data_IF_463591683426
#
_entry.id   IF_463591683426
#
_cell.length_a   1.000
_cell.length_b   1.000
_cell.length_c   1.000
_cell.angle_alpha   90.00
_cell.angle_beta   90.00
_cell.angle_gamma   90.00
#
_symmetry.space_group_name_H-M   'P 1'
#
loop_
_entity.id
_entity.type
_entity.pdbx_description
1 polymer ?
#
# COMPACT_ATOMS: atom_id res chain seq x y z
N UNK A 1 -16.47 -2.97 7.93
CA UNK A 1 -16.09 -3.92 9.26
C UNK A 1 -17.29 -4.98 9.05
N UNK A 2 -17.30 -6.22 8.79
CA UNK A 2 -18.28 -7.62 8.62
C UNK A 2 -17.98 -8.33 9.75
N UNK A 3 -18.51 -8.68 10.72
CA UNK A 3 -18.55 -9.49 11.38
C UNK A 3 -19.38 -10.82 11.39
N UNK A 4 -19.17 -11.87 11.40
CA UNK A 4 -19.82 -12.59 11.38
C UNK A 4 -20.12 -14.03 12.38
N UNK A 5 -20.98 -14.05 12.98
CA UNK A 5 -20.98 -15.40 13.72
C UNK A 5 -21.47 -16.49 12.83
N UNK A 6 -20.49 -17.57 12.93
CA UNK A 6 -20.74 -18.98 12.15
C UNK A 6 -21.15 -20.00 12.33
N UNK A 7 -21.14 -20.15 13.54
CA UNK A 7 -21.60 -21.33 14.32
C UNK A 7 -22.45 -21.49 15.60
N UNK A 8 -23.26 -22.24 16.13
CA UNK A 8 -23.49 -22.69 17.48
C UNK A 8 -22.49 -23.52 18.15
N UNK A 9 -22.43 -23.29 19.47
CA UNK A 9 -21.78 -24.99 19.83
C UNK A 9 -22.46 -24.93 21.41
N UNK A 10 -21.78 -26.43 21.73
CA UNK A 10 -22.17 -26.66 23.45
C UNK A 10 -21.93 -25.54 24.14
N UNK A 11 -21.54 -24.88 24.40
CA UNK A 11 -20.75 -23.43 25.19
C UNK A 11 -21.89 -22.36 25.18
N UNK A 12 -22.47 -22.19 23.82
CA UNK A 12 -23.61 -21.38 23.72
C UNK A 12 -25.17 -21.91 24.45
N UNK A 13 -25.48 -20.38 24.87
CA UNK A 13 -26.68 -20.32 25.44
C UNK A 13 -27.09 -20.32 24.58
N UNK A 14 -27.71 -21.31 23.58
CA UNK A 14 -28.59 -22.00 22.56
C UNK A 14 -29.94 -21.35 22.29
N UNK A 15 -30.54 -21.58 23.60
CA UNK A 15 -32.07 -21.16 23.17
C UNK A 15 -32.28 -19.95 24.06
N UNK A 16 -31.42 -18.86 24.07
CA UNK A 16 -31.99 -17.53 24.12
C UNK A 16 -31.01 -16.54 23.35
N UNK A 17 -30.25 -16.72 22.20
CA UNK A 17 -29.79 -15.72 21.54
C UNK A 17 -28.35 -15.58 22.18
N UNK A 18 -27.66 -14.19 21.58
CA UNK A 18 -26.02 -13.58 22.06
C UNK A 18 -25.84 -12.21 22.19
N UNK A 19 -24.96 -12.02 23.33
CA UNK A 19 -25.11 -10.52 23.36
C UNK A 19 -23.44 -10.42 23.76
N UNK A 20 -23.42 -9.25 23.57
CA UNK A 20 -22.02 -8.60 23.67
C UNK A 20 -21.86 -6.69 23.89
N UNK A 21 -21.32 -5.65 24.38
CA UNK A 21 -21.43 -4.65 24.34
C UNK A 21 -20.50 -3.70 23.33
N UNK A 22 -19.46 -4.06 23.31
CA UNK A 22 -18.93 -3.49 22.26
C UNK A 22 -17.70 -4.26 21.79
N UNK A 23 -17.65 -4.46 19.98
CA UNK A 23 -16.63 -4.67 19.37
C UNK A 23 -15.47 -3.50 19.16
N UNK A 24 -14.77 -3.46 20.09
CA UNK A 24 -13.28 -2.40 20.23
C UNK A 24 -12.16 -2.85 19.44
N UNK A 25 -12.06 -1.81 18.36
CA UNK A 25 -10.85 -1.69 17.45
C UNK A 25 -9.46 -1.35 18.32
N UNK A 26 -8.42 -1.49 18.08
CA UNK A 26 -7.25 -1.18 18.76
C UNK A 26 -6.16 -0.71 17.72
N UNK A 27 -4.49 0.15 17.57
CA UNK A 27 -3.72 0.10 17.24
C UNK A 27 -3.07 0.13 18.27
N UNK A 28 -2.01 -0.79 18.26
CA UNK A 28 -0.90 -0.62 19.29
C UNK A 28 -1.03 -0.88 20.88
N UNK A 29 -1.87 -1.31 21.21
CA UNK A 29 -2.78 -1.46 22.18
C UNK A 29 -3.23 -0.58 22.50
N UNK A 30 -3.97 0.78 21.72
CA UNK A 30 -4.79 2.01 22.26
C UNK A 30 -6.05 1.86 21.41
N UNK A 31 -6.83 2.17 21.81
CA UNK A 31 -8.51 2.55 21.66
C UNK A 31 -8.60 3.12 20.44
N UNK A 32 -9.03 2.08 19.06
CA UNK A 32 -9.56 3.37 18.00
C UNK A 32 -10.56 3.50 18.29
N UNK A 33 -11.45 4.81 18.48
CA UNK A 33 -12.81 4.90 18.47
C UNK A 33 -13.58 5.35 17.23
N UNK A 34 -14.94 4.46 17.21
CA UNK A 34 -15.45 4.56 15.92
C UNK A 34 -16.07 6.02 15.48
N UNK A 35 -15.96 6.45 14.29
CA UNK A 35 -16.59 7.85 14.02
C UNK A 35 -17.94 8.64 14.36
N UNK A 36 -18.24 9.62 14.48
CA UNK A 36 -19.20 10.38 14.45
C UNK A 36 -19.92 9.63 13.24
N UNK A 37 -21.11 9.32 13.31
CA UNK A 37 -21.95 9.02 12.10
C UNK A 37 -21.64 7.62 11.47
N UNK A 38 -20.94 6.84 12.00
CA UNK A 38 -21.09 5.03 12.03
C UNK A 38 -22.84 4.74 12.16
N UNK A 39 -22.51 4.12 11.25
CA UNK A 39 -23.72 3.43 11.20
C UNK A 39 -23.96 1.40 10.97
N UNK A 40 -24.71 1.38 11.41
CA UNK A 40 -25.00 -0.29 11.27
C UNK A 40 -25.78 -0.93 11.10
N UNK A 41 -25.50 -2.21 10.46
CA UNK A 41 -26.76 -3.15 9.52
C UNK A 41 -26.80 -4.33 10.25
N UNK A 42 -27.42 -5.00 10.97
CA UNK A 42 -27.90 -6.41 11.26
C UNK A 42 -29.08 -7.29 11.19
N UNK A 43 -29.03 -8.11 9.87
CA UNK A 43 -30.19 -8.74 9.37
C UNK A 43 -31.33 -9.15 10.11
N UNK A 44 -30.80 -9.61 11.58
CA UNK A 44 -31.62 -10.05 12.27
C UNK A 44 -31.99 -8.93 13.50
N UNK A 45 -31.67 -7.90 13.37
CA UNK A 45 -31.43 -7.11 14.27
C UNK A 45 -31.35 -6.99 15.97
N UNK A 46 -32.25 -6.48 16.44
CA UNK A 46 -32.42 -6.51 17.86
C UNK A 46 -33.50 -7.25 18.50
N UNK A 47 -32.92 -8.06 19.82
CA UNK A 47 -34.19 -8.41 20.93
C UNK A 47 -35.12 -7.43 21.24
N UNK A 48 -36.24 -7.00 20.93
CA UNK A 48 -37.05 -6.15 21.71
C UNK A 48 -37.97 -6.80 22.92
N UNK A 49 -37.75 -6.57 23.69
CA UNK A 49 -38.99 -6.62 24.83
C UNK A 49 -40.35 -5.58 24.75
N UNK A 50 -41.16 -5.78 24.60
CA UNK A 50 -42.07 -4.99 25.10
C UNK A 50 -42.21 -4.10 26.22
N UNK A 51 -41.26 -3.32 25.90
CA UNK A 51 -41.32 -2.86 27.83
C UNK A 51 -40.62 -1.02 27.60
N UNK A 52 -38.96 -1.50 27.41
CA UNK A 52 -38.16 -0.35 27.75
C UNK A 52 -36.71 -0.33 27.15
N UNK A 53 -36.41 -1.29 26.67
CA UNK A 53 -34.91 -0.95 25.80
C UNK A 53 -34.22 -1.87 24.76
N UNK A 54 -34.83 -0.92 23.55
CA UNK A 54 -34.44 -1.50 22.25
C UNK A 54 -32.58 -2.18 23.03
N UNK A 55 -32.04 -2.86 22.58
CA UNK A 55 -30.47 -3.57 22.54
C UNK A 55 -30.29 -3.64 20.94
N UNK A 56 -29.92 -2.60 20.61
CA UNK A 56 -29.18 -2.37 18.84
C UNK A 56 -28.16 -2.80 18.41
N UNK A 57 -28.10 -3.12 17.38
CA UNK A 57 -26.62 -3.23 17.16
C UNK A 57 -25.48 -2.32 17.35
N UNK A 58 -25.89 -0.59 17.29
CA UNK A 58 -25.47 0.32 17.07
C UNK A 58 -24.78 0.40 18.29
N UNK A 59 -25.29 -0.22 19.68
CA UNK A 59 -24.43 -0.84 20.79
C UNK A 59 -22.83 -0.93 20.95
N UNK A 60 -22.53 -1.84 19.58
CA UNK A 60 -21.72 -2.15 19.63
C UNK A 60 -20.40 -1.66 19.12
N UNK A 61 -20.68 -0.60 18.51
CA UNK A 61 -20.21 0.39 17.82
C UNK A 61 -20.40 1.72 18.20
N UNK A 62 -21.00 1.92 19.78
CA UNK A 62 -21.24 3.60 20.13
C UNK A 62 -19.98 3.80 21.31
N UNK A 63 -19.06 3.16 21.26
CA UNK A 63 -17.58 3.81 21.99
C UNK A 63 -17.65 3.23 23.59
N UNK A 64 -19.29 3.10 23.88
CA UNK A 64 -19.58 2.90 25.19
C UNK A 64 -18.96 1.63 25.66
N UNK A 65 -18.18 1.26 26.74
CA UNK A 65 -17.58 0.03 27.33
C UNK A 65 -18.07 0.60 29.20
N UNK A 66 -19.19 0.87 29.47
CA UNK A 66 -19.74 1.14 30.75
C UNK A 66 -20.54 -0.20 30.89
N UNK A 67 -20.65 -1.17 31.96
CA UNK A 67 -21.49 -2.06 32.75
C UNK A 67 -22.83 -1.51 32.87
N UNK A 68 -23.52 -0.93 32.06
CA UNK A 68 -24.92 -0.73 32.51
C UNK A 68 -25.95 -1.33 31.85
N UNK A 69 -27.20 -2.06 32.23
CA UNK A 69 -27.72 -2.82 31.67
C UNK A 69 -28.28 -2.94 30.15
N UNK A 70 -27.81 -1.55 29.66
CA UNK A 70 -28.46 -1.57 28.34
C UNK A 70 -27.40 -1.01 27.53
N UNK A 71 -26.63 -1.45 27.78
CA UNK A 71 -24.88 -1.25 26.91
C UNK A 71 -24.82 -2.24 25.98
N UNK A 72 -25.50 -3.17 25.57
CA UNK A 72 -25.48 -4.23 24.94
C UNK A 72 -25.67 -4.31 23.16
N UNK A 73 -25.63 -4.71 22.42
CA UNK A 73 -26.38 -5.53 21.56
C UNK A 73 -26.67 -6.85 21.60
N UNK A 74 -28.27 -7.21 21.95
CA UNK A 74 -28.79 -8.60 22.03
C UNK A 74 -29.85 -9.07 20.82
N UNK A 75 -29.51 -10.40 20.57
CA UNK A 75 -29.81 -10.66 19.18
C UNK A 75 -30.63 -12.36 19.90
N UNK A 76 -31.74 -12.18 19.52
CA UNK A 76 -32.15 -14.14 19.76
C UNK A 76 -32.26 -15.05 18.23
N UNK A 77 -31.18 -14.31 16.99
CA UNK A 77 -30.85 -14.73 15.96
C UNK A 77 -29.98 -15.17 16.07
N UNK A 78 -28.99 -16.31 17.04
CA UNK A 78 -28.00 -16.66 16.94
C UNK A 78 -26.78 -16.29 16.23
N UNK A 79 -27.46 -16.56 14.32
CA UNK A 79 -26.32 -16.41 13.29
C UNK A 79 -26.69 -15.07 12.79
N UNK A 80 -26.35 -14.55 13.13
CA UNK A 80 -26.56 -12.69 12.81
C UNK A 80 -25.20 -11.75 12.22
N UNK A 81 -25.24 -11.69 10.98
CA UNK A 81 -23.92 -10.96 10.62
C UNK A 81 -24.18 -9.40 10.89
N UNK A 82 -22.87 -8.87 11.47
CA UNK A 82 -22.85 -7.03 12.03
C UNK A 82 -22.36 -6.52 10.52
N UNK A 83 -22.71 -5.79 10.00
CA UNK A 83 -22.29 -4.83 8.86
C UNK A 83 -21.68 -3.63 9.64
N UNK A 84 -20.72 -3.05 9.35
CA UNK A 84 -20.72 -1.62 10.30
C UNK A 84 -19.67 -0.89 9.06
N UNK A 85 -20.22 0.61 8.98
CA UNK A 85 -19.96 1.73 8.06
C UNK A 85 -19.40 2.58 8.73
N UNK A 86 -18.29 3.09 8.73
CA UNK A 86 -17.57 4.23 9.43
C UNK A 86 -17.60 5.13 9.24
N UNK A 87 -18.38 5.28 7.46
CA UNK A 87 -18.19 6.81 6.78
C UNK A 87 -16.73 7.14 5.97
N UNK A 88 -16.00 6.46 6.76
CA UNK A 88 -14.41 7.13 6.43
C UNK A 88 -13.38 5.80 6.57
N UNK A 89 -12.17 5.62 5.70
CA UNK A 89 -11.46 4.77 6.27
C UNK A 89 -11.23 5.13 7.69
N UNK A 90 -10.83 3.61 8.08
CA UNK A 90 -10.12 3.67 9.56
C UNK A 90 -9.27 2.38 9.75
N UNK A 91 -7.94 2.65 10.52
CA UNK A 91 -6.68 1.63 10.54
C UNK A 91 -7.02 1.09 11.81
N UNK A 92 -6.40 -0.28 11.99
CA UNK A 92 -6.39 -1.14 13.17
C UNK A 92 -5.58 -1.82 13.27
N UNK A 93 -4.82 -2.82 14.38
CA UNK A 93 -3.85 -4.09 13.97
C UNK A 93 -5.15 -5.27 15.11
N UNK A 94 -5.81 -4.93 15.43
CA UNK A 94 -6.06 -5.73 16.50
C UNK A 94 -7.45 -5.44 16.72
N UNK A 95 -8.38 -6.19 17.65
CA UNK A 95 -9.76 -6.38 17.68
C UNK A 95 -10.49 -6.83 18.97
N UNK A 96 -11.21 -6.45 20.26
CA UNK A 96 -11.72 -7.64 20.84
C UNK A 96 -12.99 -7.70 21.14
N UNK A 97 -14.25 -8.07 21.64
CA UNK A 97 -15.12 -7.67 22.21
C UNK A 97 -15.67 -7.58 23.78
N UNK A 98 -15.98 -6.46 24.19
CA UNK A 98 -16.32 -6.27 25.32
C UNK A 98 -18.11 -7.22 25.48
N UNK A 99 -17.45 -7.35 27.08
CA UNK A 99 -18.51 -8.92 27.17
C UNK A 99 -19.71 -7.97 27.64
N UNK A 100 -20.94 -8.54 27.76
CA UNK A 100 -22.61 -8.30 28.24
C UNK A 100 -22.41 -8.17 29.86
N UNK A 101 -23.36 -7.25 30.58
CA UNK A 101 -23.60 -7.00 31.80
C UNK A 101 -23.21 -8.12 32.64
N UNK A 102 -24.11 -9.14 31.82
CA UNK A 102 -25.24 -10.21 32.96
C UNK A 102 -25.08 -11.92 32.09
N UNK A 103 -25.02 -12.43 31.54
CA UNK A 103 -24.92 -13.79 30.53
C UNK A 103 -23.46 -13.90 30.26
N UNK A 104 -22.68 -14.53 30.73
CA UNK A 104 -21.40 -15.33 30.53
C UNK A 104 -21.57 -16.10 29.27
N UNK A 105 -22.62 -17.32 28.93
CA UNK A 105 -23.40 -18.02 28.03
C UNK A 105 -23.68 -17.71 26.59
N UNK A 106 -23.74 -15.92 26.62
CA UNK A 106 -24.56 -15.34 25.83
C UNK A 106 -23.35 -14.34 24.46
N UNK A 107 -21.55 -13.99 25.40
CA UNK A 107 -20.70 -13.81 24.50
C UNK A 107 -20.15 -14.69 23.26
N UNK A 108 -20.21 -13.66 21.90
CA UNK A 108 -19.73 -14.78 20.66
C UNK A 108 -18.82 -15.51 21.37
N UNK A 109 -18.27 -16.53 21.12
CA UNK A 109 -17.16 -17.81 20.86
C UNK A 109 -16.63 -18.17 19.08
N UNK A 110 -17.51 -17.85 18.38
CA UNK A 110 -16.89 -18.29 17.22
C UNK A 110 -17.15 -17.21 16.06
N UNK A 111 -16.72 -16.62 15.67
CA UNK A 111 -16.67 -15.50 14.77
C UNK A 111 -15.78 -15.56 13.48
N UNK A 112 -16.40 -14.88 12.00
CA UNK A 112 -15.36 -14.70 10.95
C UNK A 112 -15.16 -12.73 10.94
N UNK A 113 -14.11 -12.19 10.96
CA UNK A 113 -14.38 -11.09 10.79
C UNK A 113 -13.45 -11.21 9.10
N UNK A 114 -14.16 -10.12 8.33
CA UNK A 114 -13.88 -9.35 7.47
C UNK A 114 -14.40 -7.80 7.28
N UNK A 115 -13.16 -7.34 6.18
CA UNK A 115 -13.31 -5.66 6.00
C UNK A 115 -13.41 -5.27 4.23
N UNK A 116 -13.44 -4.28 4.28
CA UNK A 116 -14.34 -3.81 2.61
C UNK A 116 -13.84 -2.08 2.75
N UNK A 117 -13.44 -1.74 1.76
CA UNK A 117 -13.06 -0.57 1.32
C UNK A 117 -14.09 0.19 0.47
N UNK A 118 -14.84 -0.91 -0.32
CA UNK A 118 -15.53 -0.92 -1.93
C UNK A 118 -17.24 -1.13 -1.30
N UNK A 119 -17.48 -1.74 -0.27
CA UNK A 119 -18.50 -2.01 -0.19
C UNK A 119 -19.12 -3.01 -0.42
N UNK A 120 -18.09 -3.46 -1.72
CA UNK A 120 -18.47 -4.96 -2.46
C UNK A 120 -17.97 -5.99 -2.42
N UNK A 121 -17.01 -5.18 -2.26
CA UNK A 121 -15.82 -6.90 -1.96
C UNK A 121 -15.27 -6.53 -0.94
N UNK A 122 -15.12 -8.19 -0.32
CA UNK A 122 -14.89 -8.11 1.46
C UNK A 122 -13.65 -9.42 1.73
N UNK A 123 -12.93 -9.18 2.33
CA UNK A 123 -11.49 -9.89 2.68
C UNK A 123 -11.86 -10.24 4.33
N UNK A 124 -11.60 -11.84 4.24
CA UNK A 124 -11.34 -12.26 6.11
C UNK A 124 -10.17 -11.75 6.72
N UNK A 125 -10.15 -11.14 7.46
CA UNK A 125 -8.83 -10.93 8.24
C UNK A 125 -8.54 -11.60 9.64
N UNK A 126 -9.68 -12.24 10.18
CA UNK A 126 -9.54 -13.14 11.04
C UNK A 126 -10.92 -13.81 11.07
N UNK A 127 -10.13 -15.12 11.51
CA UNK A 127 -11.49 -16.54 11.75
C UNK A 127 -11.36 -17.31 13.00
N UNK A 128 -12.49 -17.26 14.17
CA UNK A 128 -12.14 -17.66 15.65
C UNK A 128 -13.06 -18.46 16.02
N UNK A 129 -13.04 -19.71 16.33
CA UNK A 129 -13.73 -21.25 16.65
C UNK A 129 -13.51 -21.32 18.13
N UNK A 130 -15.01 -21.23 18.85
CA UNK A 130 -14.82 -21.78 20.10
C UNK A 130 -13.58 -21.05 21.28
N UNK A 131 -13.26 -19.77 21.07
CA UNK A 131 -12.68 -18.87 21.83
C UNK A 131 -13.24 -18.95 22.82
N UNK A 132 -12.25 -19.16 23.99
CA UNK A 132 -12.43 -18.74 25.58
C UNK A 132 -12.76 -17.23 25.92
N UNK A 133 -14.30 -17.16 26.00
CA UNK A 133 -14.33 -15.51 26.57
C UNK A 133 -14.41 -15.91 28.43
N UNK A 134 -13.58 -14.34 28.77
CA UNK A 134 -13.27 -13.90 30.06
C UNK A 134 -15.02 -13.96 30.79
N UNK A 135 -15.23 -14.77 32.46
CA UNK A 135 -16.12 -14.46 32.79
C UNK A 135 -16.16 -12.94 33.12
N UNK A 136 -15.74 -12.36 33.54
CA UNK A 136 -15.53 -10.69 33.78
C UNK A 136 -17.22 -10.47 32.69
N UNK A 137 -17.67 -9.63 33.35
CA UNK A 137 -18.85 -8.73 32.87
C UNK A 137 -18.03 -7.29 32.29
N UNK A 138 -18.88 -6.54 31.71
CA UNK A 138 -18.26 -5.49 31.20
C UNK A 138 -16.45 -5.53 31.09
N UNK A 139 -15.88 -6.58 30.45
CA UNK A 139 -14.99 -6.72 30.49
C UNK A 139 -14.62 -7.12 29.02
N UNK A 140 -13.01 -6.28 28.56
CA UNK A 140 -12.72 -7.04 27.23
C UNK A 140 -11.99 -7.98 27.43
N UNK A 141 -12.79 -9.27 26.33
CA UNK A 141 -12.14 -10.35 25.41
C UNK A 141 -11.17 -10.34 24.48
N UNK A 142 -10.61 -10.73 24.42
CA UNK A 142 -9.07 -10.53 23.40
C UNK A 142 -7.82 -9.44 24.35
N UNK A 143 -7.55 -8.44 23.53
CA UNK A 143 -7.33 -8.21 22.25
C UNK A 143 -6.77 -9.32 21.40
N UNK A 144 -7.05 -9.89 20.07
CA UNK A 144 -6.69 -10.59 19.66
C UNK A 144 -6.18 -9.73 18.43
N UNK A 145 -5.06 -9.78 18.63
CA UNK A 145 -3.84 -8.87 17.18
C UNK A 145 -4.01 -9.59 15.70
N UNK A 146 -4.69 -8.97 15.00
CA UNK A 146 -4.31 -9.12 13.68
C UNK A 146 -3.25 -9.96 13.50
N UNK A 147 -3.05 -11.48 13.18
CA UNK A 147 -1.89 -11.77 12.53
C UNK A 147 -2.17 -11.57 11.31
N UNK A 148 -2.29 -10.23 10.34
CA UNK A 148 -1.91 -9.79 9.42
C UNK A 148 -0.20 -9.70 9.06
N UNK A 149 0.30 -10.60 7.99
CA UNK A 149 1.82 -11.01 7.87
C UNK A 149 2.24 -9.33 8.00
N UNK A 150 3.64 -9.11 8.71
CA UNK A 150 4.36 -8.05 8.70
C UNK A 150 4.53 -7.87 7.25
N UNK A 151 3.90 -6.64 6.82
CA UNK A 151 3.81 -6.16 5.74
C UNK A 151 2.33 -6.03 4.93
N UNK A 152 1.53 -6.79 5.20
CA UNK A 152 0.21 -6.60 4.73
C UNK A 152 -0.72 -5.43 5.53
N UNK A 153 -0.51 -3.92 5.71
CA UNK A 153 -1.51 -3.02 6.22
C UNK A 153 -2.11 -2.48 5.38
N UNK A 154 -3.47 -3.10 5.16
CA UNK A 154 -4.15 -2.79 3.92
C UNK A 154 -3.57 -2.14 2.60
N UNK A 155 -2.59 -2.58 2.25
CA UNK A 155 -1.47 -2.49 0.89
C UNK A 155 -1.70 -3.18 -0.33
N UNK A 156 -2.23 -2.50 -1.00
CA UNK A 156 -2.49 -3.91 -2.08
C UNK A 156 -4.14 -3.76 -2.49
N UNK A 157 -4.88 -2.40 -2.01
CA UNK A 157 -5.78 -1.96 -2.50
C UNK A 157 -6.73 -2.06 -3.83
N UNK A 158 -5.79 -1.71 -4.57
CA UNK A 158 -5.48 -1.38 -5.94
C UNK A 158 -4.73 -2.87 -6.57
N UNK A 159 -5.62 -3.40 -7.27
CA UNK A 159 -5.48 -4.97 -7.99
C UNK A 159 -3.84 -4.42 -9.01
N UNK A 160 -2.63 -5.36 -9.02
CA UNK A 160 -1.45 -5.46 -9.65
C UNK A 160 -1.52 -5.24 -11.31
N UNK A 161 -2.80 -5.40 -11.86
CA UNK A 161 -3.61 -5.64 -13.04
C UNK A 161 -4.23 -4.31 -13.47
N UNK A 162 -4.17 -3.32 -12.73
CA UNK A 162 -5.50 -2.20 -12.71
C UNK A 162 -4.66 -0.92 -13.60
N UNK A 163 -4.87 -0.39 -14.72
CA UNK A 163 -4.32 0.41 -14.89
C UNK A 163 -4.79 1.82 -14.28
N UNK A 164 -3.50 2.11 -13.51
CA UNK A 164 -3.72 3.33 -12.49
C UNK A 164 -3.63 4.98 -13.11
N UNK A 165 -4.81 5.61 -13.12
CA UNK A 165 -4.32 7.07 -13.59
C UNK A 165 -4.50 8.14 -11.87
N UNK A 166 -4.15 9.10 -12.26
CA UNK A 166 -3.48 9.99 -11.01
C UNK A 166 -4.04 11.19 -12.22
N UNK A 167 -5.20 11.34 -11.69
CA UNK A 167 -6.05 12.97 -12.50
C UNK A 167 -5.06 14.33 -12.09
N UNK A 168 -5.15 15.21 -12.63
CA UNK A 168 -4.73 16.50 -12.54
C UNK A 168 -5.65 17.08 -11.18
N UNK A 169 -4.82 17.24 -9.92
CA UNK A 169 -5.56 17.75 -8.58
C UNK A 169 -5.95 16.82 -7.82
N UNK A 170 -5.60 15.72 -8.09
CA UNK A 170 -5.80 14.63 -7.50
C UNK A 170 -4.11 13.81 -6.57
N UNK A 171 -4.54 13.33 -5.91
CA UNK A 171 -3.41 12.45 -5.25
C UNK A 171 -3.83 11.11 -4.81
N UNK A 172 -2.93 10.34 -5.52
CA UNK A 172 -3.12 8.87 -4.76
C UNK A 172 -1.71 8.85 -3.44
N UNK A 173 -2.38 8.32 -2.24
CA UNK A 173 -1.17 8.65 -1.31
C UNK A 173 -1.43 7.17 -0.40
N UNK A 174 0.07 6.64 -0.28
CA UNK A 174 0.48 5.77 0.45
C UNK A 174 0.79 6.16 1.59
N UNK A 175 0.40 5.78 2.92
CA UNK A 175 0.92 5.87 4.35
C UNK A 175 2.08 5.26 4.59
N UNK A 176 2.54 5.42 6.37
CA UNK A 176 4.09 5.19 5.87
C UNK A 176 3.89 4.09 6.27
N UNK A 177 4.69 3.23 5.79
CA UNK A 177 5.13 1.52 5.64
C UNK A 177 3.87 1.00 4.61
N UNK A 178 3.37 1.61 4.26
CA UNK A 178 2.78 1.13 3.25
C UNK A 178 3.27 0.31 1.73
N UNK A 179 2.66 -0.83 1.42
CA UNK A 179 3.20 -1.29 0.59
C UNK A 179 2.30 -1.76 -0.78
N UNK A 180 2.32 -0.71 -1.88
CA UNK A 180 1.21 -0.99 -2.81
C UNK A 180 1.99 -1.25 -4.25
N UNK A 181 1.40 -2.34 -4.98
CA UNK A 181 1.54 -2.41 -6.36
C UNK A 181 0.40 -2.76 -7.25
N UNK A 182 0.68 -1.57 -8.36
CA UNK A 182 -0.20 -1.25 -9.31
C UNK A 182 0.01 -1.45 -10.54
N UNK A 183 -1.12 -1.16 -11.27
CA UNK A 183 -0.46 -1.52 -13.01
C UNK A 183 0.25 -0.18 -13.12
N UNK A 184 -0.22 -0.09 -14.72
CA UNK A 184 1.03 1.24 -15.72
C UNK A 184 -0.04 2.15 -15.16
N UNK A 185 1.29 3.12 -14.91
CA UNK A 185 0.57 4.35 -13.98
C UNK A 185 0.80 5.17 -15.04
N UNK A 186 -0.42 6.80 -15.06
CA UNK A 186 -0.58 7.74 -15.95
C UNK A 186 -1.36 9.25 -14.92
N UNK A 187 -0.85 10.21 -16.13
CA UNK A 187 -1.67 11.30 -15.30
C UNK A 187 -0.68 12.17 -15.53
N UNK A 188 -1.03 13.23 -14.38
CA UNK A 188 -0.80 14.84 -14.36
C UNK A 188 -0.79 14.96 -12.93
N UNK A 189 -1.36 14.02 -12.19
CA UNK A 189 -1.59 14.40 -10.10
C UNK A 189 -0.18 14.21 -9.57
N UNK A 190 -0.49 13.87 -7.81
CA UNK A 190 -0.19 13.23 -6.98
C UNK A 190 0.11 12.45 -6.83
N UNK A 191 1.53 11.48 -6.59
CA UNK A 191 1.69 10.60 -5.78
C UNK A 191 2.28 10.95 -4.72
N UNK A 192 1.70 10.94 -3.24
CA UNK A 192 2.53 11.00 -2.35
C UNK A 192 2.70 9.40 -1.31
N UNK A 193 4.10 8.97 -1.17
CA UNK A 193 4.58 8.17 -0.75
C UNK A 193 5.20 8.49 0.72
N UNK A 194 4.45 8.66 1.67
CA UNK A 194 5.32 8.58 3.35
C UNK A 194 6.29 8.18 3.33
N UNK A 195 7.16 7.97 4.47
CA UNK A 195 8.27 7.30 4.87
C UNK A 195 8.30 5.77 5.12
N UNK A 196 9.18 5.35 4.24
CA UNK A 196 8.86 3.54 4.44
C UNK A 196 7.64 3.32 3.35
N UNK A 197 7.09 3.45 3.01
CA UNK A 197 6.38 3.43 1.65
C UNK A 197 6.68 2.80 0.63
N UNK A 198 6.51 2.02 -0.23
CA UNK A 198 6.87 1.61 -1.73
C UNK A 198 5.54 1.30 -2.60
N UNK A 199 5.74 2.31 -3.59
CA UNK A 199 4.69 1.71 -4.63
C UNK A 199 5.77 1.37 -5.64
N UNK A 200 4.86 0.11 -6.32
CA UNK A 200 5.58 -1.23 -7.01
C UNK A 200 4.90 -0.89 -8.52
N UNK A 201 5.13 -0.29 -9.77
CA UNK A 201 4.56 0.21 -10.84
C UNK A 201 5.15 -1.66 -11.98
N UNK A 202 3.84 -2.65 -11.78
CA UNK A 202 3.75 -3.49 -12.75
C UNK A 202 3.48 -3.26 -14.28
N UNK A 203 4.36 -2.40 -14.87
CA UNK A 203 3.94 -1.90 -16.13
C UNK A 203 4.17 -2.91 -17.59
N UNK A 204 2.68 -3.68 -17.37
CA UNK A 204 2.80 -4.74 -18.15
C UNK A 204 2.08 -4.17 -19.68
N UNK A 205 1.99 -2.93 -19.66
CA UNK A 205 1.63 -1.97 -20.63
C UNK A 205 2.38 -0.90 -20.77
N UNK A 206 2.53 -0.12 -22.02
CA UNK A 206 3.39 1.16 -21.58
C UNK A 206 2.15 2.25 -21.26
N UNK A 207 3.32 3.26 -20.61
CA UNK A 207 2.42 4.35 -19.50
C UNK A 207 2.82 5.73 -19.56
N UNK A 208 2.23 7.05 -19.61
CA UNK A 208 3.19 8.01 -19.17
C UNK A 208 2.51 8.79 -18.48
N UNK A 209 3.57 9.09 -17.16
CA UNK A 209 3.43 9.68 -16.43
C UNK A 209 4.28 11.09 -16.34
N UNK A 210 3.07 12.37 -16.19
CA UNK A 210 3.44 13.37 -16.33
C UNK A 210 3.15 14.77 -15.21
N UNK A 211 3.13 13.40 -13.47
CA UNK A 211 2.74 14.34 -12.77
C UNK A 211 3.91 14.07 -11.57
N UNK A 212 3.63 14.70 -10.65
CA UNK A 212 4.54 14.91 -9.06
C UNK A 212 4.29 13.46 -8.44
N UNK A 213 5.63 13.09 -7.74
CA UNK A 213 5.76 12.09 -6.54
C UNK A 213 6.42 13.10 -5.15
N UNK A 214 5.75 12.62 -4.34
CA UNK A 214 5.75 13.29 -2.99
C UNK A 214 6.45 12.73 -1.52
N UNK A 215 7.42 13.35 -1.03
CA UNK A 215 7.94 12.58 0.41
C UNK A 215 8.70 11.52 0.48
N UNK A 216 9.15 10.88 1.11
CA UNK A 216 10.26 9.76 1.68
C UNK A 216 10.61 8.41 1.59
N UNK A 217 9.21 8.04 0.35
CA UNK A 217 8.85 6.67 -0.26
C UNK A 217 9.97 6.00 -1.06
N UNK A 218 9.69 4.68 -1.54
CA UNK A 218 10.26 4.27 -2.89
C UNK A 218 9.33 3.59 -3.81
N UNK A 219 10.14 4.20 -4.59
CA UNK A 219 9.11 3.53 -6.81
C UNK A 219 10.05 2.82 -6.95
N UNK A 220 9.19 1.99 -7.19
CA UNK A 220 9.62 0.64 -7.93
C UNK A 220 8.80 0.39 -9.07
N UNK A 221 9.86 -0.18 -10.11
CA UNK A 221 8.96 -0.94 -11.38
C UNK A 221 9.31 -1.82 -11.86
N UNK A 222 8.35 -2.82 -12.07
CA UNK A 222 8.55 -4.06 -12.76
C UNK A 222 7.92 -4.83 -13.81
N UNK A 223 8.10 -5.50 -15.00
CA UNK A 223 7.68 -6.49 -16.07
C UNK A 223 6.87 -5.81 -16.99
N UNK A 224 7.45 -4.26 -17.63
CA UNK A 224 7.35 -3.80 -18.68
C UNK A 224 7.87 -2.23 -18.86
N UNK A 225 7.32 -1.37 -19.50
CA UNK A 225 7.70 -0.08 -19.64
C UNK A 225 6.73 0.99 -19.20
N UNK A 226 7.82 2.09 -18.28
CA UNK A 226 6.87 2.75 -17.46
C UNK A 226 7.68 4.43 -18.11
N UNK A 227 6.73 5.56 -18.84
CA UNK A 227 7.89 6.39 -19.29
C UNK A 227 7.49 7.83 -17.94
N UNK A 228 8.39 8.01 -17.77
CA UNK A 228 8.06 9.96 -17.12
C UNK A 228 8.59 11.03 -18.18
N UNK A 229 7.73 11.76 -17.96
CA UNK A 229 7.43 13.37 -18.96
C UNK A 229 7.87 14.27 -18.12
N UNK A 230 8.36 15.33 -18.06
CA UNK A 230 8.56 16.32 -16.94
C UNK A 230 8.60 16.09 -15.70
N UNK A 231 8.56 15.00 -15.15
CA UNK A 231 7.59 14.16 -14.04
C UNK A 231 8.78 14.95 -12.48
N UNK A 232 8.29 15.09 -11.45
CA UNK A 232 9.08 15.03 -10.48
C UNK A 232 9.18 14.47 -9.47
N UNK A 233 10.03 13.69 -8.93
CA UNK A 233 10.41 12.84 -8.14
C UNK A 233 10.94 13.29 -6.69
N UNK A 234 9.76 14.59 -6.30
CA UNK A 234 10.54 15.14 -5.09
C UNK A 234 10.56 14.53 -3.61
N UNK A 235 11.33 13.91 -3.34
CA UNK A 235 11.74 13.54 -1.81
C UNK A 235 11.59 12.03 -2.51
N UNK A 236 11.51 11.48 -3.52
CA UNK A 236 11.25 9.90 -3.54
C UNK A 236 12.45 9.61 -3.17
N UNK A 237 13.32 8.77 -1.87
CA UNK A 237 14.43 8.20 -1.62
C UNK A 237 14.73 7.36 -2.25
N UNK A 238 14.06 6.32 -2.84
CA UNK A 238 14.92 5.14 -3.79
C UNK A 238 13.66 4.95 -4.73
N UNK A 239 14.46 4.72 -5.82
CA UNK A 239 14.40 4.51 -7.19
C UNK A 239 14.55 2.69 -7.71
N UNK A 240 14.09 2.36 -7.63
CA UNK A 240 14.17 0.03 -7.51
C UNK A 240 13.62 -0.09 -9.46
N UNK A 241 15.06 -0.35 -10.15
CA UNK A 241 14.40 -0.85 -11.55
C UNK A 241 14.54 -2.39 -11.51
N UNK A 242 13.46 -3.09 -11.05
CA UNK A 242 13.07 -4.41 -11.14
C UNK A 242 12.98 -4.98 -12.31
N UNK A 243 13.61 -6.51 -12.17
CA UNK A 243 13.32 -7.39 -13.47
C UNK A 243 12.22 -7.37 -14.53
N UNK A 244 12.18 -7.19 -15.54
CA UNK A 244 11.99 -6.83 -16.57
C UNK A 244 11.66 -5.56 -16.75
N UNK A 245 11.45 -4.86 -15.73
CA UNK A 245 11.07 -3.06 -15.59
C UNK A 245 11.92 -2.38 -17.01
N UNK A 246 11.30 -1.30 -17.29
CA UNK A 246 12.14 -0.37 -18.33
C UNK A 246 11.81 0.74 -17.69
N UNK A 247 12.45 1.79 -16.88
CA UNK A 247 12.17 2.91 -16.65
C UNK A 247 12.66 4.25 -17.58
N UNK A 248 11.66 4.92 -18.68
CA UNK A 248 12.27 5.74 -19.69
C UNK A 248 11.82 6.98 -19.39
N UNK A 249 12.57 7.99 -20.29
CA UNK A 249 11.55 9.71 -20.18
C UNK A 249 12.59 10.40 -19.72
N UNK A 250 11.70 11.32 -18.86
CA UNK A 250 12.63 12.72 -18.87
C UNK A 250 11.81 13.24 -17.04
N UNK A 251 12.77 13.21 -15.83
CA UNK A 251 12.18 13.72 -14.84
C UNK A 251 13.19 15.20 -13.99
N UNK A 252 12.88 15.02 -13.15
CA UNK A 252 13.69 16.23 -11.83
C UNK A 252 13.47 15.39 -10.31
N UNK A 253 14.32 15.61 -9.97
CA UNK A 253 14.68 15.18 -8.68
C UNK A 253 15.17 15.95 -7.41
N UNK A 254 14.34 16.74 -6.56
CA UNK A 254 14.98 18.05 -5.24
C UNK A 254 16.04 17.10 -4.19
N UNK A 255 16.58 16.66 -3.99
CA UNK A 255 17.33 15.77 -3.13
C UNK A 255 18.48 15.13 -3.42
N UNK A 256 18.73 13.95 -2.46
CA UNK A 256 19.79 12.84 -2.67
C UNK A 256 18.96 11.90 -3.02
N UNK A 257 19.04 11.14 -4.25
CA UNK A 257 18.22 9.75 -4.93
C UNK A 257 19.47 8.72 -4.72
N UNK A 258 18.76 7.72 -3.88
CA UNK A 258 19.56 6.08 -4.70
C UNK A 258 18.65 5.47 -5.95
N UNK A 259 19.70 5.00 -6.50
CA UNK A 259 18.71 3.98 -7.75
C UNK A 259 19.57 2.72 -7.64
N UNK A 260 18.34 1.90 -7.70
CA UNK A 260 18.97 0.41 -7.17
C UNK A 260 18.40 -0.66 -8.30
N UNK A 261 19.52 -1.25 -9.15
CA UNK A 261 19.39 -2.11 -10.72
C UNK A 261 19.08 -3.09 -10.35
N UNK A 262 17.80 -4.11 -9.99
CA UNK A 262 18.11 -5.52 -9.41
C UNK A 262 17.36 -6.08 -10.57
N UNK A 263 17.95 -5.75 -11.84
CA UNK A 263 17.34 -7.12 -13.06
C UNK A 263 16.55 -5.90 -13.55
N UNK A 264 16.38 -4.62 -13.83
CA UNK A 264 15.75 -3.59 -14.20
C UNK A 264 16.64 -3.25 -15.25
N UNK A 265 16.01 -2.04 -16.21
CA UNK A 265 16.74 -1.38 -17.33
C UNK A 265 16.26 -0.25 -17.20
N UNK A 266 17.31 0.59 -18.23
CA UNK A 266 17.04 2.44 -18.07
C UNK A 266 17.17 2.74 -19.05
N UNK A 267 16.37 3.76 -19.41
CA UNK A 267 16.43 4.70 -20.63
C UNK A 267 15.89 6.21 -20.40
N UNK A 268 16.13 6.60 -19.47
CA UNK A 268 15.81 8.24 -19.07
C UNK A 268 16.62 8.83 -18.72
N UNK A 269 16.19 10.71 -18.51
CA UNK A 269 17.16 11.35 -18.28
C UNK A 269 16.58 12.16 -16.73
N UNK A 270 17.47 11.68 -15.31
CA UNK A 270 16.76 12.68 -14.44
C UNK A 270 17.85 13.74 -14.10
N UNK A 271 17.18 14.69 -13.56
CA UNK A 271 18.36 16.28 -13.26
C UNK A 271 18.06 15.70 -11.87
N UNK A 272 19.06 15.40 -10.78
CA UNK A 272 19.39 15.70 -9.08
C UNK A 272 19.73 16.61 -8.73
N UNK A 273 19.46 16.97 -7.99
CA UNK A 273 19.79 18.02 -6.95
C UNK A 273 20.66 17.81 -6.12
N UNK A 274 20.73 16.66 -5.31
CA UNK A 274 21.50 16.35 -4.30
C UNK A 274 22.65 15.07 -5.02
N UNK A 275 23.10 14.47 -3.51
CA UNK A 275 24.05 12.55 -4.44
C UNK A 275 23.35 11.95 -5.00
N UNK A 276 23.73 11.32 -5.91
CA UNK A 276 23.44 10.43 -6.51
C UNK A 276 23.92 8.77 -6.02
N UNK A 277 23.45 8.19 -5.63
CA UNK A 277 23.92 6.74 -5.15
C UNK A 277 23.71 5.32 -6.30
N UNK A 278 24.21 4.50 -7.10
CA UNK A 278 23.89 3.69 -7.62
C UNK A 278 24.30 2.31 -6.87
N UNK A 279 23.48 1.28 -6.80
CA UNK A 279 23.35 0.08 -6.86
C UNK A 279 22.95 -1.03 -7.39
N UNK A 280 23.93 -2.29 -7.56
CA UNK A 280 23.44 -3.11 -8.49
C UNK A 280 24.11 -3.13 -10.25
N UNK A 281 24.36 -3.84 -11.09
CA UNK A 281 24.58 -3.89 -12.10
C UNK A 281 23.94 -2.90 -13.22
N UNK A 282 24.09 -1.97 -13.68
CA UNK A 282 23.60 -0.44 -14.07
C UNK A 282 23.31 -1.16 -15.78
N UNK A 283 21.80 -1.34 -15.98
CA UNK A 283 21.27 -1.85 -17.45
C UNK A 283 21.08 -0.69 -17.99
N UNK A 284 21.42 -0.32 -19.44
CA UNK A 284 20.86 0.35 -19.76
C UNK A 284 20.24 -0.19 -21.49
N UNK A 285 19.12 1.03 -22.16
CA UNK A 285 18.71 0.17 -22.83
C UNK A 285 18.41 1.35 -24.05
N UNK A 286 18.51 0.73 -25.40
CA UNK A 286 18.37 2.16 -26.74
C UNK A 286 16.67 1.99 -27.17
N UNK A 287 16.29 2.84 -27.46
CA UNK A 287 14.98 2.91 -28.48
C UNK A 287 15.20 1.82 -29.05
N UNK A 288 14.02 1.71 -29.54
CA UNK A 288 14.11 0.21 -31.24
C UNK A 288 14.29 0.94 -32.20
N UNK A 289 13.82 2.03 -32.28
CA UNK A 289 13.51 3.07 -33.91
C UNK A 289 15.28 4.20 -33.38
N UNK A 290 16.16 4.02 -32.56
CA UNK A 290 17.19 4.81 -32.30
C UNK A 290 17.98 5.15 -33.65
N UNK A 291 17.54 6.55 -33.82
CA UNK A 291 18.97 7.22 -35.23
C UNK A 291 20.62 7.83 -34.15
N UNK A 292 21.53 6.43 -35.18
CA UNK A 292 23.00 6.41 -34.46
C UNK A 292 23.42 7.30 -35.25
N UNK A 293 24.78 8.46 -34.56
CA UNK A 293 24.85 8.13 -33.13
C UNK A 293 23.77 8.79 -32.16
N UNK A 294 23.55 8.07 -31.03
CA UNK A 294 22.75 7.93 -30.11
C UNK A 294 23.44 8.62 -28.88
N UNK A 295 23.18 9.27 -28.38
CA UNK A 295 23.28 10.32 -26.80
C UNK A 295 22.70 10.60 -26.27
N UNK A 296 22.62 9.97 -25.13
CA UNK A 296 21.56 10.49 -23.78
C UNK A 296 22.55 11.06 -22.50
N UNK A 297 21.99 11.75 -21.70
CA UNK A 297 22.62 12.34 -20.45
C UNK A 297 21.30 11.34 -19.75
N UNK A 298 21.92 10.08 -18.84
CA UNK A 298 21.09 9.64 -18.28
C UNK A 298 20.68 10.26 -16.81
N UNK A 299 22.09 11.13 -15.75
CA UNK A 299 21.75 11.81 -14.97
C UNK A 299 22.55 13.00 -14.45
N UNK A 300 21.84 14.04 -14.28
CA UNK A 300 23.02 15.00 -13.59
C UNK A 300 22.88 14.77 -12.17
N UNK A 301 23.70 15.53 -11.31
CA UNK A 301 24.08 15.20 -9.88
C UNK A 301 24.84 16.44 -9.30
N UNK A 302 24.52 16.30 -8.07
CA UNK A 302 25.54 17.68 -7.38
C UNK A 302 26.77 16.84 -6.72
N UNK A 303 26.89 15.45 -6.65
CA UNK A 303 28.07 14.53 -6.37
C UNK A 303 27.39 13.12 -6.73
N UNK A 304 28.55 11.90 -6.76
CA UNK A 304 28.29 10.94 -6.71
C UNK A 304 29.77 10.24 -6.31
N UNK A 305 29.81 9.28 -5.25
CA UNK A 305 30.96 8.65 -5.05
C UNK A 305 31.87 8.01 -6.18
N UNK A 306 33.05 6.59 -5.94
CA UNK A 306 33.71 6.45 -6.91
C UNK A 306 32.93 4.68 -7.42
N UNK A 307 32.16 4.37 -6.40
CA UNK A 307 31.54 3.10 -6.86
C UNK A 307 30.30 3.04 -7.87
N UNK A 308 29.41 4.48 -7.41
CA UNK A 308 28.63 5.08 -8.45
C UNK A 308 28.74 4.84 -9.49
N UNK A 309 29.96 6.17 -9.68
CA UNK A 309 30.39 5.72 -10.97
C UNK A 309 31.14 5.64 -11.86
N UNK A 310 31.81 4.04 -11.35
CA UNK A 310 32.25 2.96 -11.66
C UNK A 310 30.83 1.87 -12.01
N UNK A 311 29.76 1.68 -11.11
CA UNK A 311 28.55 1.35 -11.37
C UNK A 311 28.14 2.31 -13.13
N UNK A 312 27.48 3.20 -13.31
CA UNK A 312 27.25 3.98 -13.87
C UNK A 312 27.95 3.47 -15.34
N UNK A 313 29.79 3.70 -15.49
CA UNK A 313 30.84 3.02 -16.71
C UNK A 313 30.30 2.39 -16.98
N UNK A 314 30.01 0.98 -16.21
CA UNK A 314 30.12 -0.26 -16.19
C UNK A 314 28.95 -1.26 -17.17
N UNK A 315 27.75 0.06 -16.64
CA UNK A 315 26.31 -0.36 -17.38
C UNK A 315 26.56 0.18 -18.75
N UNK A 316 28.04 0.28 -19.14
CA UNK A 316 27.87 0.65 -21.19
C UNK A 316 27.96 -0.90 -21.65
N UNK A 317 28.34 -1.75 -21.36
CA UNK A 317 28.63 -2.86 -21.07
C UNK A 317 27.54 -4.08 -21.67
N UNK A 318 26.30 -3.71 -20.20
CA UNK A 318 25.05 -4.28 -20.73
C UNK A 318 24.62 -4.02 -22.24
N UNK A 319 24.73 -3.23 -22.35
CA UNK A 319 23.72 -2.49 -23.98
C UNK A 319 24.18 -2.88 -24.80
N UNK A 320 23.18 -3.69 -25.56
CA UNK A 320 23.29 -4.07 -26.56
C UNK A 320 22.87 -3.35 -27.83
N UNK A 321 24.58 -3.02 -28.94
CA UNK A 321 24.69 -2.22 -29.74
C UNK A 321 24.30 -2.61 -31.44
N UNK A 322 23.85 -2.22 -32.59
CA UNK A 322 24.48 -2.52 -33.38
C UNK A 322 25.37 -2.59 -34.36
N UNK A 323 25.74 -3.52 -35.12
CA UNK A 323 27.32 -3.76 -35.45
C UNK A 323 27.80 -3.11 -36.00
N UNK A 324 29.14 -2.83 -35.78
CA UNK A 324 29.76 -1.47 -35.98
C UNK A 324 29.44 -0.43 -35.04
N UNK A 325 28.71 -0.41 -34.21
CA UNK A 325 28.68 1.03 -33.19
C UNK A 325 29.48 0.04 -31.58
N UNK A 326 29.91 0.83 -30.74
CA UNK A 326 30.34 0.67 -29.16
C UNK A 326 29.51 1.67 -28.29
N UNK A 327 28.98 1.40 -27.39
CA UNK A 327 28.41 1.91 -26.10
C UNK A 327 29.28 2.51 -25.40
N UNK A 328 29.59 3.93 -25.04
CA UNK A 328 30.04 4.15 -23.84
C UNK A 328 29.39 5.20 -23.27
N UNK A 329 29.79 5.40 -21.78
CA UNK A 329 29.48 6.20 -20.54
C UNK A 329 30.68 6.96 -20.58
N UNK A 330 30.61 8.25 -20.64
CA UNK A 330 31.08 9.47 -20.00
C UNK A 330 30.38 9.90 -18.74
N UNK A 331 31.17 9.15 -17.32
CA UNK A 331 31.08 9.86 -15.99
C UNK A 331 32.11 11.15 -15.85
N UNK A 332 31.30 12.44 -15.43
CA UNK A 332 31.87 13.31 -15.03
C UNK A 332 31.72 13.52 -13.44
N UNK A 333 32.24 13.98 -12.56
CA UNK A 333 31.51 15.20 -10.91
C UNK A 333 30.06 15.10 -11.47
N UNK A 334 29.53 15.48 -12.16
CA UNK A 334 28.28 16.02 -12.20
C UNK A 334 27.42 15.28 -12.90
N UNK A 335 27.39 14.55 -13.86
CA UNK A 335 26.90 13.92 -15.01
C UNK A 335 27.50 12.40 -15.71
N UNK A 336 26.18 11.76 -16.21
CA UNK A 336 26.29 10.60 -16.76
C UNK A 336 26.12 10.27 -18.18
N UNK A 337 26.84 10.34 -19.16
CA UNK A 337 26.41 10.75 -20.50
C UNK A 337 26.38 9.18 -21.63
N UNK A 338 25.86 8.33 -22.07
CA UNK A 338 25.32 7.45 -22.68
C UNK A 338 25.75 7.81 -24.29
N UNK A 339 26.40 6.81 -24.64
CA UNK A 339 26.74 7.27 -26.46
C UNK A 339 27.01 6.13 -27.01
N UNK A 340 26.34 6.05 -28.15
CA UNK A 340 26.44 5.10 -28.70
C UNK A 340 27.02 5.78 -30.27
N UNK A 341 28.17 4.95 -30.81
CA UNK A 341 28.61 5.49 -31.96
C UNK A 341 29.37 4.88 -33.23
N UNK A 342 29.77 4.55 -34.06
CA UNK A 342 30.82 3.63 -34.69
C UNK A 342 31.97 3.97 -34.10
N UNK A 343 33.18 2.90 -33.54
CA UNK A 343 34.21 3.13 -33.58
C UNK A 343 35.29 3.85 -34.58
N UNK A 344 35.88 5.53 -33.86
CA UNK A 344 36.68 6.17 -34.93
C UNK A 344 36.12 7.43 -34.96
N UNK A 345 34.63 7.69 -34.82
CA UNK A 345 33.95 9.45 -34.40
C UNK A 345 34.60 10.15 -33.92
N UNK A 346 36.20 10.65 -34.23
CA UNK A 346 36.57 11.76 -33.65
C UNK A 346 35.67 13.12 -33.37
N UNK A 347 35.12 13.33 -32.04
CA UNK A 347 34.19 14.27 -31.75
C UNK A 347 35.14 15.25 -31.72
N UNK A 348 35.83 16.79 -32.36
CA UNK A 348 36.30 17.25 -32.11
C UNK A 348 35.62 18.52 -31.35
N UNK A 349 35.75 18.71 -30.33
CA UNK A 349 34.93 19.82 -29.73
C UNK A 349 35.87 20.98 -29.87
N UNK A 350 35.49 22.37 -30.27
CA UNK A 350 35.86 23.49 -30.05
C UNK A 350 35.77 23.93 -29.01
#
# INVERSE_FOLDING_TARGET
MHAVRNEVNTSDFGSSGFSFAELRLLTNGAPVLYPAGTTVFAPGGSYNSAGTYPFPPERVVDNDISGSSNNRWYSDVMINPLVVNMGRPVSFDAYGLYTSYNVTNRDPVSWTLEISNDKSTWYTIDCRTNETITTARAALAGPWALDIPAGQLATDVIPDMSRTRVAAGATLMLAAGALETVGPLSGTGTVALAAGASLTLNAFDAAVFEGTFTGAGSLALSNGVQALHGAALDGVTNLVLAADGLLTGDATHDGDLAVRFDGGAYRGSIDIAGALSVAGDAVYALPEDADLPYTLTLFTYASADSATRDALAAGAETLSVPDGYVATVRVTDHSATLSVSAPGLILLFR
#
